data_IF_432119527008
#
_entry.id   IF_432119527008
#
_cell.length_a   1.000
_cell.length_b   1.000
_cell.length_c   1.000
_cell.angle_alpha   90.00
_cell.angle_beta   90.00
_cell.angle_gamma   90.00
#
_symmetry.space_group_name_H-M   'P 1'
#
loop_
_entity.id
_entity.type
_entity.pdbx_description
1 polymer ?
#
# COMPACT_ATOMS: atom_id res chain seq x y z
N UNK A 1 -3.39 -26.37 -0.72
CA UNK A 1 -2.44 -25.03 -1.55
C UNK A 1 -3.71 -23.47 -1.31
N UNK A 2 -4.80 -23.74 -1.11
CA UNK A 2 -6.05 -22.43 -1.03
C UNK A 2 -5.57 -21.56 0.15
N UNK A 3 -5.37 -21.96 0.92
CA UNK A 3 -5.25 -21.17 1.74
C UNK A 3 -3.68 -20.36 1.88
N UNK A 4 -3.12 -20.46 1.18
CA UNK A 4 -1.75 -19.45 0.79
C UNK A 4 -2.10 -18.63 0.29
N UNK A 5 -3.25 -18.71 -1.06
CA UNK A 5 -4.06 -17.71 -2.30
C UNK A 5 -4.83 -16.68 -1.14
N UNK A 6 -5.20 -17.72 -0.39
CA UNK A 6 -6.25 -16.48 0.74
C UNK A 6 -5.29 -15.79 1.73
N UNK A 7 -4.30 -15.68 1.48
CA UNK A 7 -3.43 -14.55 2.81
C UNK A 7 -2.88 -13.71 1.98
N UNK A 8 -2.27 -14.36 0.70
CA UNK A 8 -1.74 -13.64 -0.07
C UNK A 8 -2.46 -12.70 -0.63
N UNK A 9 -3.78 -12.80 -1.11
CA UNK A 9 -4.67 -11.80 -1.79
C UNK A 9 -5.53 -10.74 -0.29
N UNK A 10 -5.49 -11.78 0.89
CA UNK A 10 -5.95 -10.18 1.91
C UNK A 10 -4.71 -9.75 2.35
N UNK A 11 -3.81 -9.94 1.99
CA UNK A 11 -2.46 -8.98 2.49
C UNK A 11 -2.06 -8.10 1.73
N UNK A 12 -2.58 -7.94 0.19
CA UNK A 12 -2.58 -7.46 -1.12
C UNK A 12 -3.85 -5.96 -1.03
N UNK A 13 -4.60 -6.59 -0.33
CA UNK A 13 -6.11 -6.02 0.03
C UNK A 13 -6.39 -4.90 1.34
N UNK A 14 -4.89 -5.63 2.07
CA UNK A 14 -4.73 -4.62 3.24
C UNK A 14 -3.89 -3.49 2.70
N UNK A 15 -2.35 -3.77 2.22
CA UNK A 15 -2.10 -2.76 1.21
C UNK A 15 -2.31 -2.18 0.82
N UNK A 16 -3.35 -2.02 -0.24
CA UNK A 16 -4.48 -1.46 -0.77
C UNK A 16 -5.22 -0.34 0.19
N UNK A 17 -5.64 -0.70 0.90
CA UNK A 17 -6.53 -0.08 1.96
C UNK A 17 -5.59 0.62 2.53
N UNK A 18 -4.67 0.55 3.22
CA UNK A 18 -3.25 1.38 3.86
C UNK A 18 -2.85 2.18 3.04
N UNK A 19 -2.50 2.30 1.71
CA UNK A 19 -2.38 3.15 0.42
C UNK A 19 -3.00 4.39 0.50
N UNK A 20 -4.64 3.73 0.47
CA UNK A 20 -5.84 5.15 -0.42
C UNK A 20 -5.70 5.41 0.70
N UNK A 21 -6.26 5.09 2.20
CA UNK A 21 -6.41 5.60 3.25
C UNK A 21 -5.09 6.56 3.80
N UNK A 22 -3.69 6.14 3.42
CA UNK A 22 -2.85 7.52 3.61
C UNK A 22 -2.87 8.16 2.54
N UNK A 23 -3.52 8.08 1.39
CA UNK A 23 -3.22 9.43 0.46
C UNK A 23 -4.71 10.13 0.62
N UNK A 24 -5.86 9.88 0.95
CA UNK A 24 -6.85 10.15 1.40
C UNK A 24 -6.38 11.41 2.30
N UNK A 25 -5.63 10.81 3.70
CA UNK A 25 -5.22 11.91 4.29
C UNK A 25 -4.37 13.00 3.82
N UNK A 26 -3.20 12.44 3.05
CA UNK A 26 -2.11 13.13 2.84
C UNK A 26 -3.01 14.57 1.71
N UNK A 27 -3.69 14.15 0.99
CA UNK A 27 -4.85 15.10 0.53
C UNK A 27 -5.54 15.97 0.91
N UNK A 28 -6.10 15.62 2.09
CA UNK A 28 -7.26 16.43 3.01
C UNK A 28 -5.56 16.98 3.82
N UNK A 29 -4.36 16.91 3.81
CA UNK A 29 -3.85 17.45 4.77
C UNK A 29 -2.82 19.01 3.75
N UNK A 30 -2.59 18.61 2.44
CA UNK A 30 -2.44 19.58 1.32
C UNK A 30 -3.49 20.49 1.19
N UNK A 31 -4.54 19.83 1.11
CA UNK A 31 -6.21 21.37 1.33
C UNK A 31 -6.48 21.70 2.61
N UNK A 32 -5.48 21.72 3.12
CA UNK A 32 -5.38 22.23 4.66
C UNK A 32 -6.74 22.25 5.30
N UNK A 33 -7.78 20.93 5.23
CA UNK A 33 -8.79 20.72 5.70
C UNK A 33 -8.82 19.91 7.17
N UNK A 34 -7.24 18.69 7.03
CA UNK A 34 -6.93 18.19 8.06
C UNK A 34 -5.76 19.26 8.81
N UNK A 35 -6.15 18.49 10.35
CA UNK A 35 -5.30 18.96 10.94
C UNK A 35 -3.85 17.87 11.00
N UNK A 36 -2.27 18.07 11.02
CA UNK A 36 -1.27 17.69 10.89
C UNK A 36 0.18 18.34 11.19
N UNK A 37 0.81 17.64 12.22
CA UNK A 37 2.24 17.43 12.28
C UNK A 37 3.04 17.24 10.79
N UNK A 38 3.93 17.97 10.43
CA UNK A 38 4.76 17.33 9.55
C UNK A 38 5.79 16.31 9.77
N UNK A 39 5.83 16.21 10.57
CA UNK A 39 6.25 14.38 11.19
C UNK A 39 5.47 13.59 10.59
N UNK A 40 3.97 13.76 11.09
CA UNK A 40 3.11 12.74 11.08
C UNK A 40 2.73 12.31 9.26
N UNK A 41 3.24 13.72 8.64
CA UNK A 41 2.83 13.63 7.17
C UNK A 41 3.93 12.94 6.71
N UNK A 42 5.27 13.07 6.99
CA UNK A 42 5.97 12.50 6.32
C UNK A 42 6.07 11.05 7.18
N UNK A 43 5.62 10.58 8.06
CA UNK A 43 5.42 9.11 8.56
C UNK A 43 4.49 8.21 7.42
N UNK A 44 3.09 8.99 7.64
CA UNK A 44 2.32 8.39 6.80
C UNK A 44 2.38 8.28 5.30
N UNK A 45 3.33 9.49 4.23
CA UNK A 45 3.74 8.94 3.02
C UNK A 45 4.33 7.98 3.20
N UNK A 46 5.95 7.88 3.98
CA UNK A 46 6.69 6.58 3.47
C UNK A 46 6.07 5.65 3.71
N UNK A 47 5.11 5.04 4.67
CA UNK A 47 4.16 4.09 5.05
C UNK A 47 3.11 3.82 3.43
N UNK A 48 3.44 4.92 3.11
CA UNK A 48 2.06 4.51 1.30
C UNK A 48 3.14 3.98 0.61
N UNK A 49 4.50 4.75 0.72
CA UNK A 49 5.71 4.43 -0.56
C UNK A 49 5.77 2.82 -0.35
N UNK A 50 6.27 2.78 0.95
CA UNK A 50 6.58 1.13 1.35
C UNK A 50 5.43 -0.10 1.17
N UNK A 51 4.24 0.53 1.25
CA UNK A 51 2.85 -0.55 1.14
C UNK A 51 3.09 -0.41 -0.25
N UNK A 52 3.21 0.96 -1.44
CA UNK A 52 3.01 0.92 -2.71
C UNK A 52 4.00 -0.46 -3.50
N UNK A 53 5.69 0.02 -2.94
CA UNK A 53 6.38 -1.57 -3.13
C UNK A 53 6.79 -2.38 -2.82
N UNK A 54 6.00 -2.53 -1.75
CA UNK A 54 5.57 -4.53 -1.35
C UNK A 54 4.57 -4.58 -2.20
N UNK A 55 3.99 -4.15 -2.95
CA UNK A 55 2.64 -3.96 -3.89
C UNK A 55 3.67 -4.70 -5.37
N UNK A 56 4.34 -3.46 -5.44
CA UNK A 56 4.82 -3.66 -6.58
C UNK A 56 6.02 -5.06 -7.04
N UNK A 57 6.48 -5.32 -5.90
CA UNK A 57 7.51 -6.28 -5.96
C UNK A 57 6.56 -7.90 -5.74
N UNK A 58 5.62 -7.61 -4.88
CA UNK A 58 4.30 -9.00 -5.19
C UNK A 58 4.24 -8.79 -6.67
N UNK A 59 3.88 -8.03 -7.29
CA UNK A 59 3.18 -8.38 -8.41
C UNK A 59 4.36 -8.66 -9.72
N UNK A 60 5.50 -7.98 -9.72
CA UNK A 60 6.75 -8.44 -10.10
C UNK A 60 6.75 -10.26 -10.23
N UNK A 61 7.14 -10.53 -8.69
CA UNK A 61 7.39 -11.85 -8.47
C UNK A 61 6.21 -12.64 -9.33
N UNK A 62 4.73 -12.70 -8.75
CA UNK A 62 3.64 -13.20 -9.59
C UNK A 62 3.66 -13.24 -11.08
N UNK A 63 4.00 -11.76 -11.86
CA UNK A 63 4.13 -12.40 -13.12
C UNK A 63 5.34 -12.61 -13.59
N UNK A 64 6.32 -12.59 -13.01
CA UNK A 64 7.39 -13.58 -13.73
C UNK A 64 7.36 -15.36 -13.01
N UNK A 65 6.39 -15.74 -12.23
CA UNK A 65 6.06 -17.21 -11.81
C UNK A 65 5.00 -17.50 -12.92
N UNK A 66 4.47 -16.59 -13.06
CA UNK A 66 3.09 -17.09 -14.44
C UNK A 66 3.60 -17.14 -15.24
N UNK A 67 4.78 -16.31 -16.54
CA UNK A 67 5.46 -16.24 -17.59
C UNK A 67 6.26 -17.41 -17.75
N UNK A 68 6.65 -18.25 -16.56
CA UNK A 68 7.41 -19.56 -16.70
C UNK A 68 6.58 -20.67 -16.60
N UNK A 69 5.33 -20.78 -16.43
CA UNK A 69 4.57 -21.81 -16.60
C UNK A 69 4.14 -21.52 -18.48
#
# INVERSE_FOLDING_TARGET
MEARKVVVGSVVLALIAVAVAGLYWIACYEARVCPGDRQAYVWRALIVILSLYALSIIHLVWSKLRGRK
#
